data_IF_145227044013
#
_entry.id   IF_145227044013
#
_cell.length_a   1.000
_cell.length_b   1.000
_cell.length_c   1.000
_cell.angle_alpha   90.00
_cell.angle_beta   90.00
_cell.angle_gamma   90.00
#
_symmetry.space_group_name_H-M   'P 1'
#
loop_
_entity.id
_entity.type
_entity.pdbx_description
1 polymer ?
#
# COMPACT_ATOMS: atom_id res chain seq x y z
N UNK A 1 44.53 -45.96 18.70
CA UNK A 1 43.38 -46.20 18.88
C UNK A 1 42.80 -45.80 17.63
N UNK A 2 41.64 -46.01 17.06
CA UNK A 2 40.34 -45.36 16.30
C UNK A 2 41.03 -44.10 15.63
N UNK A 3 41.05 -44.63 14.03
CA UNK A 3 40.82 -45.11 12.60
C UNK A 3 39.32 -45.00 11.94
N UNK A 4 39.23 -44.43 10.90
CA UNK A 4 37.98 -44.55 10.10
C UNK A 4 37.69 -43.32 9.32
N UNK A 5 38.43 -43.73 7.78
CA UNK A 5 37.53 -44.59 6.72
C UNK A 5 36.75 -43.24 6.22
N UNK A 6 36.34 -42.65 5.33
CA UNK A 6 36.96 -42.80 3.80
C UNK A 6 35.71 -44.06 3.16
N UNK A 7 34.66 -42.94 2.17
CA UNK A 7 33.93 -44.21 1.07
C UNK A 7 32.39 -44.31 1.51
N UNK A 8 31.57 -43.30 0.77
CA UNK A 8 30.58 -43.58 0.06
C UNK A 8 30.21 -42.32 -1.01
N UNK A 9 30.86 -42.74 -2.25
CA UNK A 9 31.15 -42.15 -3.81
C UNK A 9 29.75 -42.83 -4.60
N UNK A 10 28.87 -42.44 -5.09
CA UNK A 10 28.19 -43.21 -6.48
C UNK A 10 27.12 -44.14 -6.37
N UNK A 11 26.16 -43.48 -6.25
CA UNK A 11 24.77 -43.71 -7.72
C UNK A 11 23.39 -43.60 -7.34
N UNK A 12 23.30 -42.28 -8.28
CA UNK A 12 21.93 -42.70 -8.95
C UNK A 12 21.90 -41.18 -9.81
N UNK A 13 21.96 -41.18 -10.68
CA UNK A 13 21.40 -40.07 -11.82
C UNK A 13 21.41 -38.84 -11.60
N UNK A 14 22.47 -37.93 -12.34
CA UNK A 14 22.28 -37.55 -13.58
C UNK A 14 21.39 -37.62 -14.28
N UNK A 15 20.43 -36.27 -13.68
CA UNK A 15 19.68 -35.78 -14.74
C UNK A 15 20.38 -34.40 -15.40
N UNK A 16 21.36 -34.79 -16.72
CA UNK A 16 21.58 -33.36 -17.59
C UNK A 16 20.13 -32.64 -17.63
N UNK A 17 19.49 -31.76 -16.49
CA UNK A 17 19.03 -30.57 -17.35
C UNK A 17 19.68 -30.31 -18.33
N UNK A 18 18.91 -30.40 -19.82
CA UNK A 18 19.54 -29.40 -20.73
C UNK A 18 18.86 -28.03 -20.07
N UNK A 19 20.25 -27.34 -20.56
CA UNK A 19 20.01 -25.59 -19.74
C UNK A 19 18.64 -25.54 -20.91
N UNK A 20 17.66 -24.93 -20.46
CA UNK A 20 16.64 -24.46 -21.53
C UNK A 20 17.56 -23.75 -22.25
N UNK A 21 17.42 -23.81 -23.26
CA UNK A 21 17.96 -22.44 -24.33
C UNK A 21 16.42 -21.64 -24.59
N UNK A 22 16.86 -20.95 -23.65
CA UNK A 22 15.62 -19.81 -23.28
C UNK A 22 15.81 -19.20 -24.76
N UNK A 23 14.45 -18.85 -25.59
CA UNK A 23 14.83 -18.14 -27.10
C UNK A 23 14.46 -16.68 -26.85
N UNK A 24 16.11 -16.14 -27.26
CA UNK A 24 16.39 -14.49 -26.38
C UNK A 24 14.85 -14.00 -27.32
N UNK A 25 14.41 -14.53 -28.26
CA UNK A 25 13.46 -13.75 -29.58
C UNK A 25 12.21 -13.17 -29.10
N UNK A 26 11.92 -14.12 -27.75
CA UNK A 26 10.34 -13.41 -26.78
C UNK A 26 10.76 -12.49 -25.78
N UNK A 27 10.68 -11.31 -25.57
CA UNK A 27 10.28 -10.15 -24.81
C UNK A 27 11.31 -8.57 -25.03
N UNK A 28 10.78 -8.06 -25.71
CA UNK A 28 10.65 -6.98 -26.17
C UNK A 28 9.39 -6.05 -25.94
N UNK A 29 8.41 -6.46 -25.14
CA UNK A 29 7.47 -6.03 -24.74
C UNK A 29 7.95 -4.88 -23.44
N UNK A 30 7.12 -3.86 -23.63
CA UNK A 30 6.93 -3.19 -22.24
C UNK A 30 6.31 -3.90 -21.00
N UNK A 31 6.82 -3.52 -19.49
CA UNK A 31 5.79 -4.08 -18.65
C UNK A 31 4.64 -3.42 -18.83
N UNK A 32 3.76 -4.63 -19.00
CA UNK A 32 2.05 -4.21 -18.54
C UNK A 32 1.59 -3.09 -18.22
N UNK A 33 1.18 -1.83 -18.60
CA UNK A 33 1.16 -0.67 -17.65
C UNK A 33 -0.05 -0.31 -17.54
N UNK A 34 -1.43 -0.97 -17.87
CA UNK A 34 -2.76 -0.61 -17.93
C UNK A 34 -3.49 -1.77 -17.41
N UNK A 35 -4.28 -1.81 -16.61
CA UNK A 35 -5.58 -2.00 -15.63
C UNK A 35 -6.34 -3.49 -16.54
N UNK A 36 -6.23 -3.94 -16.04
CA UNK A 36 -7.25 -5.57 -16.81
C UNK A 36 -6.19 -6.19 -18.07
N UNK A 37 -4.21 -5.83 -18.46
CA UNK A 37 -3.83 -6.30 -19.04
C UNK A 37 -3.54 -7.48 -17.69
N UNK A 38 -2.76 -8.70 -18.76
CA UNK A 38 -2.29 -9.47 -18.10
C UNK A 38 -0.87 -9.54 -18.12
N UNK A 39 -0.51 -10.07 -17.40
CA UNK A 39 1.26 -10.44 -17.13
C UNK A 39 1.32 -11.61 -17.33
N UNK A 40 2.45 -11.64 -17.76
CA UNK A 40 3.15 -13.14 -18.00
C UNK A 40 4.66 -13.10 -17.91
N UNK A 41 4.68 -14.22 -16.68
CA UNK A 41 6.42 -14.54 -16.72
C UNK A 41 6.81 -16.19 -15.98
N UNK A 42 7.71 -16.35 -16.14
CA UNK A 42 8.41 -18.05 -15.93
C UNK A 42 8.38 -17.34 -14.25
N UNK A 43 8.27 -18.60 -13.50
CA UNK A 43 9.10 -18.75 -12.00
C UNK A 43 10.02 -19.32 -12.38
N UNK A 44 10.55 -18.87 -10.59
CA UNK A 44 11.69 -19.67 -10.45
C UNK A 44 11.86 -21.26 -10.50
N UNK A 45 10.73 -22.01 -10.18
CA UNK A 45 10.50 -23.28 -10.74
C UNK A 45 10.30 -23.64 -12.55
N UNK A 46 10.27 -22.45 -13.27
CA UNK A 46 10.24 -22.79 -14.55
C UNK A 46 8.48 -23.08 -14.92
N UNK A 47 7.97 -22.68 -14.44
CA UNK A 47 6.44 -22.60 -14.44
C UNK A 47 5.80 -21.10 -15.20
N UNK A 48 5.18 -20.99 -16.14
CA UNK A 48 4.24 -20.31 -16.98
C UNK A 48 3.55 -19.19 -15.57
N UNK A 49 3.74 -18.12 -15.06
CA UNK A 49 2.31 -17.43 -14.41
C UNK A 49 2.16 -17.00 -15.08
N UNK A 50 0.57 -16.14 -14.84
CA UNK A 50 -0.20 -15.17 -15.29
C UNK A 50 -0.73 -14.57 -14.26
N UNK A 51 -0.80 -12.92 -14.38
CA UNK A 51 -1.19 -12.03 -13.34
C UNK A 51 -2.16 -10.99 -14.04
N UNK A 52 -3.82 -11.26 -13.78
CA UNK A 52 -3.84 -9.96 -14.06
C UNK A 52 -3.90 -8.40 -13.62
N UNK A 53 -3.46 -7.84 -13.96
CA UNK A 53 -3.44 -6.40 -13.07
C UNK A 53 -4.71 -6.12 -13.26
N UNK A 54 -5.12 -5.27 -11.29
CA UNK A 54 -6.23 -4.46 -10.98
C UNK A 54 -5.91 -3.26 -10.82
N UNK A 55 -4.63 -2.88 -10.02
CA UNK A 55 -4.09 -1.66 -9.55
C UNK A 55 -3.19 -1.53 -9.61
N UNK A 56 -2.55 -0.01 -10.18
CA UNK A 56 -0.72 0.05 -9.89
C UNK A 56 -0.74 0.85 -8.17
N UNK A 57 -0.23 0.58 -7.46
CA UNK A 57 -0.02 0.52 -6.35
C UNK A 57 1.02 1.96 -5.89
N UNK A 58 2.20 1.68 -7.12
CA UNK A 58 3.06 2.40 -6.66
C UNK A 58 3.89 2.13 -7.99
N UNK A 59 5.27 3.43 -7.97
CA UNK A 59 6.81 2.85 -8.78
C UNK A 59 7.86 3.68 -8.43
N UNK A 60 8.79 3.29 -8.46
CA UNK A 60 10.37 3.89 -8.43
C UNK A 60 10.59 4.20 -9.28
N UNK A 61 11.97 4.59 -9.37
CA UNK A 61 13.39 4.75 -10.68
C UNK A 61 13.41 3.34 -11.45
N UNK A 62 13.28 2.39 -10.49
CA UNK A 62 13.73 0.83 -11.19
C UNK A 62 12.48 0.19 -11.08
N UNK A 63 11.15 0.03 -10.73
CA UNK A 63 10.61 -1.03 -10.35
C UNK A 63 9.47 -0.20 -10.48
N UNK A 64 7.83 -0.99 -10.59
CA UNK A 64 6.14 -1.09 -10.45
C UNK A 64 6.24 -2.19 -9.57
N UNK A 65 4.65 -1.72 -8.69
CA UNK A 65 4.22 -2.51 -8.33
C UNK A 65 2.72 -2.55 -8.42
N UNK A 66 1.81 -3.43 -8.64
CA UNK A 66 0.71 -3.86 -9.23
C UNK A 66 -0.04 -4.35 -7.85
N UNK A 67 -1.60 -4.41 -7.23
CA UNK A 67 -2.36 -5.02 -7.12
C UNK A 67 -2.45 -6.00 -8.26
N UNK A 68 -2.46 -7.17 -7.79
CA UNK A 68 -2.85 -8.55 -9.58
C UNK A 68 -3.35 -9.68 -8.65
N UNK A 69 -4.05 -10.20 -9.43
CA UNK A 69 -4.55 -11.52 -9.22
C UNK A 69 -4.15 -12.85 -10.26
N UNK A 70 -3.72 -13.70 -9.55
CA UNK A 70 -2.99 -14.79 -10.55
C UNK A 70 -4.19 -15.42 -10.88
N UNK A 71 -3.98 -15.86 -12.64
CA UNK A 71 -5.41 -16.45 -13.11
C UNK A 71 -4.33 -17.68 -14.39
N UNK A 72 -5.77 -18.59 -14.28
CA UNK A 72 -5.02 -19.94 -15.80
C UNK A 72 -5.14 -19.21 -16.56
N UNK A 73 -4.72 -20.40 -17.90
CA UNK A 73 -4.70 -20.05 -19.17
C UNK A 73 -6.12 -19.54 -19.83
N UNK A 74 -7.30 -19.80 -19.36
CA UNK A 74 -8.54 -19.39 -20.00
C UNK A 74 -8.56 -18.02 -19.03
N UNK A 75 -7.57 -17.19 -18.11
CA UNK A 75 -7.67 -15.98 -17.64
C UNK A 75 -8.84 -15.79 -16.42
N UNK A 76 -9.35 -17.66 -15.67
CA UNK A 76 -10.24 -17.46 -14.64
C UNK A 76 -9.29 -17.18 -13.57
N UNK A 77 -10.07 -16.56 -13.05
CA UNK A 77 -9.20 -16.19 -11.47
C UNK A 77 -8.77 -17.37 -10.30
N UNK A 78 -7.29 -17.44 -10.05
CA UNK A 78 -7.10 -18.15 -9.19
C UNK A 78 -6.66 -17.96 -7.75
N UNK A 79 -6.71 -18.23 -6.76
CA UNK A 79 -5.54 -17.93 -5.38
C UNK A 79 -6.26 -16.34 -5.13
N UNK A 80 -5.24 -16.05 -3.96
CA UNK A 80 -5.58 -14.57 -3.52
C UNK A 80 -4.50 -13.84 -4.11
N UNK A 81 -5.07 -12.15 -4.04
CA UNK A 81 -4.90 -11.21 -4.61
C UNK A 81 -3.47 -10.89 -4.31
N UNK A 82 -2.01 -10.44 -4.71
CA UNK A 82 -0.64 -9.94 -5.05
C UNK A 82 -0.02 -9.05 -4.84
N UNK A 83 0.67 -8.56 -4.06
CA UNK A 83 1.30 -7.48 -4.56
C UNK A 83 2.63 -8.06 -5.55
N UNK A 84 2.21 -7.59 -6.69
CA UNK A 84 3.24 -7.95 -7.60
C UNK A 84 4.51 -6.54 -8.20
N UNK A 85 5.79 -7.03 -7.33
CA UNK A 85 6.48 -6.02 -7.90
C UNK A 85 6.94 -6.36 -9.11
N UNK A 86 7.77 -5.40 -10.33
CA UNK A 86 8.72 -5.97 -11.38
C UNK A 86 9.37 -4.88 -11.53
N UNK A 87 10.57 -5.12 -12.34
CA UNK A 87 11.80 -4.58 -12.88
C UNK A 87 11.47 -3.92 -13.73
N UNK A 88 11.51 -2.71 -13.93
CA UNK A 88 11.44 -1.86 -15.18
C UNK A 88 12.41 -2.67 -16.54
N UNK A 89 11.96 -2.65 -18.04
CA UNK A 89 12.59 -3.14 -18.96
C UNK A 89 14.06 -2.11 -19.01
N UNK A 90 15.54 -2.74 -19.20
CA UNK A 90 16.84 -1.86 -19.29
C UNK A 90 17.26 -1.16 -17.74
N UNK A 91 17.16 -2.20 -17.13
CA UNK A 91 17.63 -1.46 -15.60
C UNK A 91 19.14 -1.96 -15.68
N UNK A 92 19.77 -0.94 -15.29
CA UNK A 92 21.18 -1.79 -14.93
C UNK A 92 21.70 -2.92 -14.15
N UNK A 93 23.06 -3.71 -14.17
CA UNK A 93 22.94 -4.64 -13.43
C UNK A 93 22.66 -4.71 -11.92
N UNK A 94 23.53 -3.54 -11.61
CA UNK A 94 22.98 -3.20 -9.87
C UNK A 94 21.72 -3.15 -9.49
N UNK A 95 21.00 -3.02 -9.87
CA UNK A 95 19.63 -2.78 -9.76
C UNK A 95 18.64 -4.20 -9.70
N UNK A 96 19.24 -4.94 -10.50
CA UNK A 96 18.69 -6.32 -10.62
C UNK A 96 19.19 -7.16 -9.41
N UNK A 97 20.43 -6.98 -9.24
CA UNK A 97 21.32 -7.62 -7.61
C UNK A 97 20.51 -7.21 -6.57
N UNK A 98 20.38 -5.87 -6.56
CA UNK A 98 19.48 -5.19 -5.00
C UNK A 98 18.17 -6.01 -5.19
N UNK A 99 17.67 -5.98 -6.22
CA UNK A 99 15.85 -6.79 -6.23
C UNK A 99 16.04 -8.61 -5.75
N UNK A 100 17.33 -8.92 -6.28
CA UNK A 100 17.19 -10.05 -6.08
C UNK A 100 18.25 -10.45 -4.41
N UNK A 101 18.33 -9.21 -3.78
CA UNK A 101 18.92 -9.45 -2.38
C UNK A 101 17.76 -9.20 -1.88
N UNK A 102 16.51 -7.92 -2.24
CA UNK A 102 15.23 -7.88 -1.35
C UNK A 102 14.63 -9.45 -1.40
N UNK A 103 14.31 -10.18 -2.46
CA UNK A 103 13.96 -11.38 -2.37
C UNK A 103 14.52 -11.92 -1.00
N UNK A 104 15.65 -12.20 -1.13
CA UNK A 104 16.54 -12.84 -0.21
C UNK A 104 16.12 -12.32 1.40
N UNK A 105 15.98 -11.01 1.30
CA UNK A 105 16.01 -10.65 2.38
C UNK A 105 14.50 -11.13 3.33
N UNK A 106 13.26 -11.34 2.22
CA UNK A 106 12.21 -11.59 2.31
C UNK A 106 11.87 -12.48 2.95
N UNK A 107 12.81 -13.46 2.61
CA UNK A 107 12.75 -14.93 3.03
C UNK A 107 13.66 -15.08 3.98
N UNK A 108 14.73 -14.27 4.01
CA UNK A 108 15.21 -15.10 5.62
C UNK A 108 14.93 -14.87 6.80
N UNK A 109 14.28 -13.28 6.39
CA UNK A 109 13.60 -12.67 7.62
C UNK A 109 12.38 -13.49 7.45
N UNK A 110 11.64 -13.74 6.52
CA UNK A 110 10.34 -14.79 7.34
C UNK A 110 10.24 -16.02 8.12
N UNK A 111 11.60 -16.90 7.34
CA UNK A 111 12.08 -17.97 8.21
C UNK A 111 12.59 -17.62 9.54
N UNK A 112 13.13 -16.32 9.94
CA UNK A 112 13.38 -15.86 11.03
C UNK A 112 12.05 -15.85 12.38
N UNK A 113 10.89 -15.13 11.41
CA UNK A 113 9.47 -14.48 12.04
C UNK A 113 9.13 -16.38 12.82
N UNK A 114 9.24 -17.15 11.72
CA UNK A 114 8.72 -18.52 11.63
C UNK A 114 8.77 -19.27 12.76
N UNK A 115 10.35 -19.01 13.34
CA UNK A 115 11.02 -19.70 14.09
C UNK A 115 10.37 -18.91 15.99
N UNK A 116 10.34 -18.00 15.37
CA UNK A 116 10.13 -17.42 16.93
C UNK A 116 8.41 -17.66 17.32
N UNK A 117 7.81 -18.08 16.57
CA UNK A 117 6.40 -18.49 16.82
C UNK A 117 5.94 -17.80 18.08
N UNK A 118 5.73 -16.18 17.71
CA UNK A 118 5.28 -15.41 18.30
C UNK A 118 3.54 -14.50 17.67
N UNK A 119 3.97 -14.81 16.23
CA UNK A 119 2.45 -14.78 15.50
C UNK A 119 2.45 -13.70 14.89
N UNK A 120 3.29 -12.72 15.15
CA UNK A 120 2.85 -11.75 14.49
C UNK A 120 2.97 -11.24 13.23
N UNK A 121 3.95 -11.96 12.40
CA UNK A 121 4.30 -12.40 10.97
C UNK A 121 4.37 -10.92 10.16
N UNK A 122 4.81 -9.96 10.71
CA UNK A 122 5.24 -8.73 9.84
C UNK A 122 5.93 -8.96 8.93
N UNK A 123 6.80 -9.53 7.79
CA UNK A 123 6.96 -9.79 6.84
C UNK A 123 6.06 -10.19 5.85
N UNK A 124 5.75 -9.70 4.85
CA UNK A 124 5.31 -10.29 3.77
C UNK A 124 5.29 -11.89 3.12
N UNK A 125 4.81 -12.65 3.01
CA UNK A 125 5.28 -13.95 2.59
C UNK A 125 5.42 -13.99 0.89
N UNK A 126 6.11 -14.07 0.69
CA UNK A 126 7.00 -14.56 -0.30
C UNK A 126 6.15 -15.78 -1.46
N UNK A 127 5.51 -15.58 -2.39
CA UNK A 127 4.83 -16.45 -3.24
C UNK A 127 5.12 -17.21 -4.60
N UNK A 128 5.96 -15.77 -5.20
CA UNK A 128 5.92 -16.52 -6.20
C UNK A 128 7.77 -15.19 -6.57
N UNK A 129 8.38 -15.43 -7.40
CA UNK A 129 9.95 -14.75 -8.01
C UNK A 129 10.27 -15.07 -9.56
N UNK A 130 10.41 -14.92 -10.19
CA UNK A 130 11.43 -14.57 -11.94
C UNK A 130 12.79 -15.64 -11.25
N UNK A 131 12.94 -16.57 -12.00
CA UNK A 131 14.55 -16.94 -12.18
C UNK A 131 15.62 -15.79 -12.19
N UNK A 132 16.75 -16.24 -11.50
CA UNK A 132 18.08 -15.04 -11.55
C UNK A 132 18.18 -15.07 -13.24
N UNK A 133 18.23 -14.22 -13.41
CA UNK A 133 18.71 -13.23 -14.34
C UNK A 133 17.40 -13.45 -15.84
N UNK A 134 16.36 -13.43 -15.42
CA UNK A 134 15.09 -13.60 -16.60
C UNK A 134 14.77 -12.16 -16.42
N UNK A 135 14.36 -11.39 -17.73
CA UNK A 135 13.44 -10.28 -17.60
C UNK A 135 12.24 -10.35 -18.74
N UNK A 136 11.15 -9.69 -17.73
CA UNK A 136 11.53 -9.43 -16.34
C UNK A 136 11.22 -10.08 -15.42
N UNK A 137 12.02 -9.40 -14.53
CA UNK A 137 12.18 -9.77 -12.86
C UNK A 137 10.81 -9.15 -12.38
N UNK A 138 10.51 -10.39 -11.50
CA UNK A 138 9.48 -9.95 -10.62
C UNK A 138 9.08 -10.68 -9.29
N UNK A 139 8.51 -10.04 -8.31
CA UNK A 139 8.30 -10.37 -7.01
C UNK A 139 6.96 -10.55 -6.93
N UNK A 140 6.04 -11.46 -6.44
CA UNK A 140 4.54 -11.80 -6.43
C UNK A 140 4.66 -12.12 -4.70
N UNK A 141 4.37 -10.91 -3.75
CA UNK A 141 4.61 -11.18 -2.50
C UNK A 141 2.76 -10.79 -1.99
N UNK A 142 2.32 -11.27 -0.47
CA UNK A 142 1.52 -10.70 0.18
C UNK A 142 0.70 -9.61 -0.10
N UNK A 143 -0.42 -9.27 -0.56
CA UNK A 143 -0.93 -7.90 -0.54
C UNK A 143 -1.47 -7.35 0.43
N UNK A 144 -1.02 -6.36 1.06
CA UNK A 144 -1.87 -5.72 2.36
C UNK A 144 -2.08 -4.92 2.44
N UNK A 145 -3.82 -5.09 2.50
CA UNK A 145 -4.73 -4.28 2.25
C UNK A 145 -4.97 -2.49 3.19
N UNK A 146 -4.17 -2.81 3.80
CA UNK A 146 -3.88 -1.44 5.23
C UNK A 146 -3.29 -0.32 5.07
N UNK A 147 -3.81 0.54 5.49
CA UNK A 147 -2.84 2.13 5.26
C UNK A 147 -1.94 2.07 6.05
N UNK A 148 -0.68 3.14 5.96
CA UNK A 148 0.37 3.11 6.49
C UNK A 148 -0.02 3.74 7.86
N UNK A 149 1.30 3.51 8.64
CA UNK A 149 0.83 4.28 9.97
C UNK A 149 0.63 5.73 10.13
N UNK A 150 1.99 6.57 8.82
CA UNK A 150 1.64 7.55 8.68
C UNK A 150 0.40 8.20 8.83
N UNK A 151 -0.91 7.44 8.07
CA UNK A 151 -1.82 7.71 7.84
C UNK A 151 -2.88 8.00 9.13
N UNK A 152 -2.24 7.16 9.77
CA UNK A 152 -3.22 6.75 11.54
C UNK A 152 -2.44 8.04 12.46
N UNK A 153 -1.28 8.49 12.01
CA UNK A 153 -0.29 9.10 13.03
C UNK A 153 -0.84 10.40 12.79
N UNK A 154 -0.86 11.08 11.81
CA UNK A 154 -1.48 12.76 11.26
C UNK A 154 -2.93 12.70 11.77
N UNK A 155 -3.57 13.27 13.13
CA UNK A 155 -4.41 12.98 12.66
C UNK A 155 -4.81 14.68 12.14
N UNK A 156 -6.10 14.53 11.71
CA UNK A 156 -6.44 15.30 10.32
C UNK A 156 -7.31 16.65 11.19
N UNK A 157 -6.34 17.03 12.23
CA UNK A 157 -6.50 18.24 12.63
C UNK A 157 -6.40 19.76 11.63
N UNK A 158 -5.43 19.59 10.41
CA UNK A 158 -6.27 20.51 10.08
C UNK A 158 -6.87 20.31 9.28
N UNK A 159 -7.87 19.47 8.87
CA UNK A 159 -9.23 19.17 8.30
C UNK A 159 -10.11 19.18 9.61
N UNK A 160 -10.13 18.87 10.36
CA UNK A 160 -11.15 19.09 11.76
C UNK A 160 -11.11 20.83 11.94
N UNK A 161 -10.20 21.12 11.80
CA UNK A 161 -9.89 22.90 12.03
C UNK A 161 -10.54 23.41 10.49
N UNK A 162 -10.23 23.02 9.61
CA UNK A 162 -10.77 23.65 8.36
C UNK A 162 -12.66 23.83 8.31
N UNK A 163 -12.89 22.19 8.50
CA UNK A 163 -14.73 22.20 9.12
C UNK A 163 -15.14 22.92 10.26
N UNK A 164 -14.51 22.67 10.60
CA UNK A 164 -14.51 23.95 12.20
C UNK A 164 -14.91 25.37 11.49
N UNK A 165 -13.74 25.78 10.57
CA UNK A 165 -13.78 27.42 10.19
C UNK A 165 -15.18 27.03 9.10
N UNK A 166 -15.14 26.32 8.06
CA UNK A 166 -16.63 26.09 7.22
C UNK A 166 -17.73 26.13 7.93
N UNK A 167 -18.04 26.01 9.16
CA UNK A 167 -19.20 25.47 10.08
C UNK A 167 -19.43 27.34 10.49
N UNK A 168 -18.45 27.52 10.90
CA UNK A 168 -18.21 28.77 11.64
C UNK A 168 -18.60 30.12 10.67
N UNK A 169 -17.71 30.22 9.57
CA UNK A 169 -17.79 30.86 7.85
C UNK A 169 -19.25 30.84 7.73
N UNK A 170 -20.34 29.76 7.55
CA UNK A 170 -21.46 29.88 6.83
C UNK A 170 -22.42 30.06 8.17
N UNK A 171 -22.19 29.94 9.60
CA UNK A 171 -23.40 30.38 10.66
C UNK A 171 -23.18 31.83 10.79
N UNK A 172 -21.65 32.46 10.42
CA UNK A 172 -21.75 33.81 10.46
C UNK A 172 -22.18 34.51 8.85
N UNK A 173 -22.33 33.72 7.84
CA UNK A 173 -22.50 34.17 7.08
C UNK A 173 -24.16 34.23 6.73
N UNK A 174 -24.95 33.75 7.54
CA UNK A 174 -26.51 33.03 7.88
C UNK A 174 -27.01 34.46 8.53
N UNK A 175 -26.14 34.40 9.68
CA UNK A 175 -26.22 36.25 10.44
C UNK A 175 -26.36 37.08 9.92
N UNK A 176 -25.44 37.42 9.04
CA UNK A 176 -25.62 38.67 7.98
C UNK A 176 -26.11 38.49 6.96
N UNK A 177 -26.94 37.54 6.66
CA UNK A 177 -27.38 37.59 5.67
C UNK A 177 -29.57 37.85 6.67
N UNK A 178 -29.34 37.31 7.25
CA UNK A 178 -30.52 37.96 8.05
C UNK A 178 -30.66 39.33 8.37
N UNK A 179 -29.86 39.38 9.47
CA UNK A 179 -29.60 40.84 9.75
C UNK A 179 -29.57 41.81 8.39
N UNK A 180 -28.97 41.62 7.07
CA UNK A 180 -29.07 42.98 6.07
C UNK A 180 -30.58 42.51 5.50
N UNK A 181 -30.85 41.55 5.25
CA UNK A 181 -32.68 41.35 4.91
C UNK A 181 -33.67 41.84 5.70
N UNK A 182 -33.43 42.19 7.36
CA UNK A 182 -34.07 42.62 8.16
C UNK A 182 -34.13 44.49 8.06
N UNK A 183 -32.64 44.71 7.93
CA UNK A 183 -32.61 46.13 7.40
C UNK A 183 -33.10 46.64 6.22
N UNK A 184 -32.91 45.83 4.92
CA UNK A 184 -33.73 46.09 3.89
C UNK A 184 -34.84 45.66 4.16
N UNK A 185 -36.00 45.35 4.48
CA UNK A 185 -37.23 45.08 5.07
C UNK A 185 -37.59 46.80 5.59
N UNK A 186 -36.95 46.64 6.40
CA UNK A 186 -37.22 48.10 7.17
C UNK A 186 -36.79 49.29 6.54
N UNK A 187 -36.14 49.42 5.53
CA UNK A 187 -35.80 50.87 4.40
C UNK A 187 -36.93 50.85 3.25
N UNK A 188 -37.24 49.19 2.56
CA UNK A 188 -38.26 49.11 1.81
C UNK A 188 -39.76 49.54 2.02
N UNK A 189 -39.97 48.98 3.45
CA UNK A 189 -41.37 49.16 3.72
C UNK A 189 -42.20 48.50 3.42
N UNK A 190 -43.77 48.39 2.53
CA UNK A 190 -44.56 47.69 2.29
C UNK A 190 -44.61 47.56 1.00
N UNK A 191 -43.83 47.68 0.10
CA UNK A 191 -44.01 47.55 -1.51
C UNK A 191 -43.89 45.89 -1.28
N UNK A 192 -44.66 45.63 -1.50
CA UNK A 192 -44.92 43.75 -1.56
C UNK A 192 -43.96 42.86 -2.91
N UNK A 193 -43.81 43.60 -4.15
CA UNK A 193 -43.26 42.44 -4.95
C UNK A 193 -41.33 42.76 -4.64
N UNK A 194 -40.74 43.82 -4.13
CA UNK A 194 -39.49 44.35 -3.71
C UNK A 194 -39.02 43.50 -2.59
N UNK A 195 -39.99 42.98 -1.40
CA UNK A 195 -39.84 42.27 -0.52
C UNK A 195 -39.86 41.12 -1.03
N UNK A 196 -40.99 40.61 -1.35
CA UNK A 196 -41.18 39.17 -1.91
C UNK A 196 -39.85 38.96 -2.94
N UNK A 197 -39.37 39.51 -4.01
CA UNK A 197 -37.90 38.84 -4.24
C UNK A 197 -36.74 38.95 -3.52
N UNK A 198 -36.74 39.82 -2.47
CA UNK A 198 -36.13 40.00 -1.27
C UNK A 198 -36.05 38.84 -0.65
N UNK A 199 -37.40 38.20 -0.29
CA UNK A 199 -37.42 37.19 0.84
C UNK A 199 -37.46 35.90 0.12
N UNK A 200 -37.28 35.46 -1.61
CA UNK A 200 -37.11 34.31 -2.04
C UNK A 200 -35.24 34.28 -2.04
N UNK A 201 -34.71 35.51 -2.59
CA UNK A 201 -33.00 35.40 -2.45
C UNK A 201 -32.79 35.30 -0.79
N UNK A 202 -33.00 35.57 -0.15
CA UNK A 202 -32.73 35.64 0.94
C UNK A 202 -32.58 33.71 1.76
N UNK A 203 -34.17 33.35 1.29
CA UNK A 203 -34.51 31.93 1.84
C UNK A 203 -33.72 30.86 0.85
N UNK A 204 -33.08 31.45 -0.81
CA UNK A 204 -32.61 30.57 -1.18
C UNK A 204 -30.96 30.59 -0.47
N UNK A 205 -30.56 31.16 -0.29
CA UNK A 205 -28.96 31.83 0.16
C UNK A 205 -28.92 30.97 1.57
N UNK A 206 -30.26 31.15 2.65
CA UNK A 206 -30.24 30.23 3.66
C UNK A 206 -30.92 29.28 3.59
N UNK A 207 -31.26 28.25 2.60
CA UNK A 207 -30.99 26.77 2.02
C UNK A 207 -29.40 26.11 1.68
N UNK A 208 -29.03 27.28 1.05
CA UNK A 208 -27.18 26.92 0.66
C UNK A 208 -26.46 26.91 2.06
N UNK A 209 -26.55 28.22 2.96
CA UNK A 209 -25.87 27.67 4.43
C UNK A 209 -26.35 26.87 5.08
N UNK A 210 -27.20 26.24 5.02
CA UNK A 210 -27.70 25.24 5.56
C UNK A 210 -27.57 23.58 4.99
N UNK A 211 -27.42 23.66 3.62
CA UNK A 211 -26.24 22.59 3.29
C UNK A 211 -25.16 22.54 3.43
N UNK A 212 -24.58 23.82 3.65
CA UNK A 212 -23.22 23.44 3.92
C UNK A 212 -22.86 23.40 5.21
N UNK A 213 -23.83 23.80 6.30
CA UNK A 213 -23.83 23.23 7.42
C UNK A 213 -23.89 21.68 7.85
N UNK A 214 -24.38 21.03 6.85
CA UNK A 214 -25.37 19.86 6.62
C UNK A 214 -23.97 18.38 5.93
N UNK A 215 -22.84 19.25 5.36
CA UNK A 215 -22.18 19.09 4.80
C UNK A 215 -20.94 18.74 5.40
N UNK A 216 -20.59 19.62 6.37
CA UNK A 216 -19.38 19.86 7.50
C UNK A 216 -20.05 18.83 8.56
N UNK A 217 -21.41 19.08 8.63
CA UNK A 217 -21.64 17.52 9.88
C UNK A 217 -21.27 16.23 9.67
N UNK A 218 -21.91 16.35 8.18
CA UNK A 218 -21.22 14.72 7.99
C UNK A 218 -19.61 14.57 8.01
N UNK A 219 -18.70 15.35 7.32
CA UNK A 219 -17.18 15.48 7.03
C UNK A 219 -17.22 15.30 8.65
N UNK A 220 -17.46 16.02 9.63
CA UNK A 220 -16.78 15.93 10.90
C UNK A 220 -16.90 14.24 11.46
N UNK A 221 -18.19 13.24 11.15
CA UNK A 221 -18.55 12.55 11.59
C UNK A 221 -18.32 11.51 11.25
N UNK A 222 -17.74 11.56 9.75
CA UNK A 222 -16.99 10.39 8.94
C UNK A 222 -15.35 10.87 9.29
N UNK A 223 -14.67 11.96 9.88
CA UNK A 223 -13.65 12.33 10.74
C UNK A 223 -13.49 11.85 12.17
N UNK A 224 -14.67 11.61 12.77
CA UNK A 224 -14.49 11.09 14.12
C UNK A 224 -14.73 9.58 14.02
N UNK A 225 -15.33 8.79 12.97
CA UNK A 225 -15.08 7.46 12.56
C UNK A 225 -13.57 7.20 12.29
N UNK A 226 -12.47 7.75 11.84
CA UNK A 226 -11.49 7.96 11.89
C UNK A 226 -10.65 7.92 12.81
N UNK A 227 -11.06 7.06 14.24
CA UNK A 227 -10.19 7.10 15.27
C UNK A 227 -8.71 6.83 14.91
N UNK A 228 -7.84 7.89 15.38
CA UNK A 228 -6.10 7.74 15.15
C UNK A 228 -5.70 6.54 16.03
N UNK A 229 -4.42 6.25 16.41
CA UNK A 229 -4.11 4.79 17.01
C UNK A 229 -4.15 5.54 18.42
N UNK A 230 -4.65 4.62 19.08
CA UNK A 230 -5.01 4.32 21.04
C UNK A 230 -3.47 4.40 21.20
N UNK A 231 -2.93 5.02 22.73
CA UNK A 231 -1.60 4.52 22.97
C UNK A 231 -1.52 2.88 23.14
N UNK A 232 -2.40 1.28 23.42
CA UNK A 232 -2.18 0.74 23.11
C UNK A 232 -2.00 0.29 21.91
N UNK A 233 -2.69 0.49 21.18
CA UNK A 233 -2.34 0.34 19.53
C UNK A 233 -1.04 0.89 19.07
N UNK A 234 -0.17 2.43 19.71
CA UNK A 234 0.93 2.46 19.54
C UNK A 234 2.49 1.83 20.05
N UNK A 235 2.10 1.39 21.37
CA UNK A 235 2.61 0.51 21.80
C UNK A 235 3.10 -0.58 20.84
N UNK A 236 2.18 -1.34 20.54
CA UNK A 236 1.60 -2.52 19.98
C UNK A 236 2.28 -2.83 18.47
N UNK A 237 2.39 -1.70 17.49
CA UNK A 237 3.02 -1.29 16.46
C UNK A 237 4.24 -1.26 17.04
N UNK A 238 4.98 -0.59 18.20
CA UNK A 238 6.16 -0.10 18.09
C UNK A 238 6.81 -1.83 18.60
N UNK A 239 6.08 -2.03 19.68
CA UNK A 239 6.73 -3.70 19.85
C UNK A 239 7.36 -4.79 18.95
N UNK A 240 6.26 -4.55 17.60
CA UNK A 240 6.72 -5.15 16.55
C UNK A 240 7.31 -4.93 15.76
N UNK A 241 7.65 -4.04 15.40
CA UNK A 241 8.73 -3.06 14.68
C UNK A 241 10.18 -3.01 15.22
N UNK A 242 10.00 -2.92 16.34
CA UNK A 242 11.50 -2.90 17.33
C UNK A 242 11.95 -4.75 16.92
N UNK A 243 11.07 -5.90 16.83
CA UNK A 243 11.40 -6.96 16.73
C UNK A 243 11.18 -7.20 15.18
N UNK A 244 11.08 -6.61 14.47
CA UNK A 244 11.38 -6.87 13.09
C UNK A 244 12.66 -5.95 12.75
N UNK A 245 13.34 -5.04 13.64
CA UNK A 245 14.77 -4.32 13.92
C UNK A 245 15.61 -5.38 14.16
N UNK A 246 15.32 -5.84 15.07
CA UNK A 246 16.18 -6.70 16.26
C UNK A 246 16.47 -8.17 15.00
N UNK A 247 15.51 -8.60 14.24
CA UNK A 247 15.91 -9.51 13.29
C UNK A 247 16.47 -9.16 12.14
N UNK A 248 16.31 -8.31 11.80
CA UNK A 248 17.48 -7.23 10.65
C UNK A 248 18.78 -6.87 11.09
N UNK A 249 18.86 -6.63 12.57
CA UNK A 249 20.43 -6.39 12.89
C UNK A 249 21.09 -7.87 13.69
N UNK A 250 20.14 -9.16 13.71
CA UNK A 250 20.92 -10.22 14.00
C UNK A 250 21.30 -10.93 12.84
N UNK A 251 20.51 -10.28 11.21
CA UNK A 251 21.19 -11.13 10.36
C UNK A 251 22.46 -9.96 10.01
N UNK A 252 22.84 -8.96 9.91
CA UNK A 252 23.58 -8.44 9.93
C UNK A 252 23.47 -7.31 9.04
N UNK A 253 22.36 -6.75 9.02
CA UNK A 253 21.75 -5.53 8.03
C UNK A 253 21.14 -4.85 8.65
N UNK A 254 20.46 -3.48 7.93
CA UNK A 254 20.11 -2.24 8.40
C UNK A 254 18.93 -1.78 7.81
N UNK A 255 18.32 -1.39 8.23
CA UNK A 255 17.34 -0.27 7.17
C UNK A 255 17.49 1.12 6.86
N UNK A 256 17.85 1.30 6.27
CA UNK A 256 18.27 2.58 5.81
C UNK A 256 17.43 4.13 5.55
N UNK A 257 16.18 3.86 5.26
CA UNK A 257 15.42 5.04 5.04
C UNK A 257 13.56 4.17 5.83
N UNK A 258 14.08 3.72 6.81
CA UNK A 258 12.41 3.41 7.29
C UNK A 258 11.64 4.19 7.44
N UNK A 259 10.63 4.53 7.31
CA UNK A 259 9.12 5.49 7.36
C UNK A 259 8.02 4.82 7.93
N UNK A 260 7.35 5.85 8.27
CA UNK A 260 6.14 5.21 8.86
C UNK A 260 4.91 5.25 7.44
N UNK A 261 5.13 4.98 6.55
CA UNK A 261 4.45 4.68 5.38
C UNK A 261 4.48 3.46 4.96
N UNK A 262 5.60 2.90 5.63
CA UNK A 262 6.24 1.62 5.07
C UNK A 262 5.61 0.58 6.09
N UNK A 263 5.25 1.21 7.61
CA UNK A 263 4.66 0.34 7.84
C UNK A 263 2.85 0.02 8.16
N UNK A 264 2.32 -1.07 7.92
CA UNK A 264 0.86 -0.79 7.30
C UNK A 264 0.07 -1.94 8.67
N UNK A 265 -0.99 -1.12 9.32
CA UNK A 265 -1.97 -1.62 10.70
C UNK A 265 -2.91 -2.28 10.18
N UNK A 266 -2.81 -3.56 10.78
CA UNK A 266 -4.07 -4.42 10.37
C UNK A 266 -4.24 -4.39 12.02
N UNK A 267 -5.32 -3.28 12.14
CA UNK A 267 -6.33 -3.16 13.26
C UNK A 267 -7.03 -4.24 13.93
N UNK A 268 -7.61 -4.75 13.21
CA UNK A 268 -8.51 -6.20 13.17
C UNK A 268 -7.69 -7.64 13.64
N UNK A 269 -6.50 -7.44 13.47
CA UNK A 269 -5.60 -8.65 14.05
C UNK A 269 -4.41 -8.39 14.99
N UNK A 270 -4.27 -6.88 15.08
CA UNK A 270 -3.47 -6.28 15.72
C UNK A 270 -2.17 -6.29 15.26
N UNK A 271 -1.74 -6.46 13.98
CA UNK A 271 -0.86 -7.11 13.31
C UNK A 271 -0.22 -5.92 12.96
N UNK A 272 1.00 -5.17 12.83
CA UNK A 272 2.21 -4.94 11.47
C UNK A 272 2.56 -5.30 10.38
N UNK A 273 2.29 -4.80 9.40
CA UNK A 273 2.65 -5.72 8.30
C UNK A 273 4.30 -4.53 7.59
N UNK A 274 5.60 -4.84 7.22
CA UNK A 274 6.55 -3.95 6.84
C UNK A 274 6.67 -4.27 5.18
N UNK A 275 6.42 -3.11 4.91
CA UNK A 275 6.75 -3.11 3.11
C UNK A 275 8.10 -2.25 2.67
N UNK A 276 8.52 -2.24 1.57
CA UNK A 276 9.17 -1.63 0.59
C UNK A 276 10.87 -1.71 1.59
N UNK A 277 11.17 -3.12 0.92
CA UNK A 277 12.21 -3.74 1.11
C UNK A 277 14.13 -3.53 0.66
N UNK A 278 13.75 -2.50 -0.42
CA UNK A 278 14.74 -2.53 -1.54
C UNK A 278 15.73 -1.23 -0.70
N UNK A 279 15.77 -0.43 0.72
CA UNK A 279 16.54 -0.07 1.04
C UNK A 279 17.34 -1.05 2.00
N UNK A 280 17.35 -1.92 2.17
CA UNK A 280 17.64 -2.69 2.97
C UNK A 280 19.81 -3.06 2.89
N UNK A 281 20.30 -2.48 3.62
CA UNK A 281 22.23 -2.66 3.48
C UNK A 281 22.62 -3.65 4.38
N UNK A 282 23.38 -4.32 4.03
CA UNK A 282 24.54 -5.19 4.67
C UNK A 282 25.20 -3.53 5.98
N UNK A 283 25.58 -4.29 7.33
CA UNK A 283 25.88 -3.25 8.42
C UNK A 283 27.47 -3.49 8.31
#
# INVERSE_FOLDING_TARGET
MWNGIFWFMACLACQERTPMTYNEKATTSSFPQVVGQVFEAFNARGLKKRYLLQRFLGGGATSVVWLAQEVDEQGSVQGKPVALKALKLKTEAQWRDAFEDEIQVLRTLREAEERLKDGYYAIPEVYDVSPKGISPAYLAMEFVPHAGVDKWVQPHNDLIECVKLLRETGEAYREQLVNVASDLRAVLGQDGALVSDLQALTDQELSLADSLREVSLKVEEKLRERRGLSDGEVCQIGAQVCRVLQLLHESGRGYQDFQLQDVRWDRDHWRVKIIDWNVVTPL
#
